data_IF_460573882853
#
_entry.id   IF_460573882853
#
_cell.length_a   1.000
_cell.length_b   1.000
_cell.length_c   1.000
_cell.angle_alpha   90.00
_cell.angle_beta   90.00
_cell.angle_gamma   90.00
#
_symmetry.space_group_name_H-M   'P 1'
#
loop_
_entity.id
_entity.type
_entity.pdbx_description
1 polymer ?
#
# COMPACT_ATOMS: atom_id res chain seq x y z
N UNK A 1 28.42 4.47 -16.61
CA UNK A 1 27.13 4.29 -16.97
C UNK A 1 26.80 3.50 -16.99
N UNK A 2 25.99 2.45 -16.72
CA UNK A 2 25.56 1.27 -16.41
C UNK A 2 23.31 1.58 -17.42
N UNK A 3 23.55 1.42 -18.84
CA UNK A 3 22.39 1.43 -19.18
C UNK A 3 21.07 0.72 -18.57
N UNK A 4 20.37 1.12 -18.22
CA UNK A 4 19.11 0.68 -18.11
C UNK A 4 17.90 0.51 -18.94
N UNK A 5 17.29 -0.24 -19.32
CA UNK A 5 15.87 -0.39 -19.79
C UNK A 5 15.05 -0.34 -19.63
N UNK A 6 13.87 0.24 -19.41
CA UNK A 6 12.67 0.23 -18.62
C UNK A 6 11.54 -0.46 -19.78
N UNK A 7 11.01 -1.45 -19.09
CA UNK A 7 9.99 -2.26 -20.64
C UNK A 7 8.16 -2.47 -19.48
N UNK A 8 7.41 -2.34 -20.35
CA UNK A 8 6.29 -2.46 -19.77
C UNK A 8 5.95 -3.64 -19.98
N UNK A 9 5.26 -4.35 -19.29
CA UNK A 9 3.93 -5.77 -19.25
C UNK A 9 2.84 -5.41 -18.85
N UNK A 10 2.09 -5.12 -19.80
CA UNK A 10 0.41 -5.11 -19.56
C UNK A 10 0.00 -6.44 -19.53
N UNK A 11 -0.94 -6.09 -18.54
CA UNK A 11 -2.59 -7.56 -17.79
C UNK A 11 -3.36 -6.44 -17.88
N UNK A 12 -4.58 -7.58 -18.47
CA UNK A 12 -6.20 -6.98 -18.31
C UNK A 12 -6.27 -6.86 -16.74
N UNK A 13 -7.51 -5.93 -15.94
CA UNK A 13 -7.75 -5.89 -14.71
C UNK A 13 -7.88 -7.34 -14.36
N UNK A 14 -7.70 -7.87 -13.36
CA UNK A 14 -7.93 -9.57 -12.64
C UNK A 14 -7.68 -10.42 -13.35
N UNK A 15 -6.86 -10.54 -14.29
CA UNK A 15 -6.12 -10.75 -15.15
C UNK A 15 -5.97 -12.55 -14.63
N UNK A 16 -5.71 -13.76 -15.29
CA UNK A 16 -5.70 -15.00 -15.13
C UNK A 16 -4.23 -15.24 -13.59
N UNK A 17 -4.18 -15.69 -12.81
CA UNK A 17 -3.00 -15.91 -11.98
C UNK A 17 -2.13 -16.27 -12.50
N UNK A 18 -2.14 -17.39 -13.42
CA UNK A 18 -0.74 -17.88 -14.01
C UNK A 18 -0.38 -16.95 -15.40
N UNK A 19 -0.40 -15.95 -15.76
CA UNK A 19 -0.30 -14.83 -16.83
C UNK A 19 0.56 -13.81 -15.00
N UNK A 20 -0.25 -13.49 -14.28
CA UNK A 20 1.25 -12.72 -13.43
C UNK A 20 2.07 -13.66 -12.79
N UNK A 21 1.94 -14.77 -12.30
CA UNK A 21 3.40 -16.08 -12.48
C UNK A 21 4.09 -16.08 -13.32
N UNK A 22 3.13 -15.83 -14.77
CA UNK A 22 4.42 -15.88 -16.06
C UNK A 22 5.72 -14.85 -16.16
N UNK A 23 4.83 -13.68 -15.56
CA UNK A 23 5.85 -12.33 -15.64
C UNK A 23 6.50 -12.29 -14.20
N UNK A 24 6.45 -12.80 -13.38
CA UNK A 24 7.23 -12.77 -11.70
C UNK A 24 8.63 -13.67 -12.51
N UNK A 25 8.30 -15.10 -13.15
CA UNK A 25 9.45 -16.31 -14.02
C UNK A 25 9.97 -15.74 -14.59
N UNK A 26 9.37 -14.70 -15.64
CA UNK A 26 10.24 -13.84 -16.49
C UNK A 26 11.04 -13.35 -15.97
N UNK A 27 10.88 -12.50 -15.12
CA UNK A 27 11.62 -11.25 -13.98
C UNK A 27 12.87 -12.32 -12.89
N UNK A 28 12.08 -13.14 -12.55
CA UNK A 28 13.51 -14.09 -12.04
C UNK A 28 14.73 -14.66 -12.57
N UNK A 29 14.46 -14.90 -13.61
CA UNK A 29 14.72 -16.07 -14.41
C UNK A 29 15.90 -15.35 -15.60
N UNK A 30 15.12 -14.66 -15.86
CA UNK A 30 16.05 -13.39 -17.27
C UNK A 30 17.40 -12.82 -16.17
N UNK A 31 18.76 -13.04 -16.71
CA UNK A 31 20.00 -12.40 -16.07
C UNK A 31 20.08 -11.14 -15.83
N UNK A 32 19.07 -10.71 -17.09
CA UNK A 32 19.55 -9.28 -17.54
C UNK A 32 18.62 -8.39 -16.40
N UNK A 33 17.08 -9.03 -15.65
CA UNK A 33 16.62 -8.47 -15.17
C UNK A 33 16.86 -7.10 -13.76
N UNK A 34 16.45 -6.83 -13.29
CA UNK A 34 17.07 -5.93 -12.13
C UNK A 34 16.07 -5.92 -10.96
N UNK A 35 14.60 -5.94 -10.88
CA UNK A 35 13.54 -6.21 -11.09
C UNK A 35 12.20 -5.56 -11.35
N UNK A 36 11.23 -5.21 -10.74
CA UNK A 36 9.81 -3.90 -11.16
C UNK A 36 9.19 -3.70 -10.82
N UNK A 37 8.42 -2.24 -11.41
CA UNK A 37 7.88 -1.58 -10.41
C UNK A 37 5.95 -2.10 -11.00
N UNK A 38 5.64 -2.33 -9.77
CA UNK A 38 3.85 -2.83 -9.74
C UNK A 38 3.23 -2.08 -10.06
N UNK A 39 2.19 -1.43 -10.41
CA UNK A 39 1.65 -0.60 -9.90
C UNK A 39 0.11 -1.13 -9.99
N UNK A 40 -0.79 -1.00 -10.99
CA UNK A 40 -2.47 -1.25 -10.68
C UNK A 40 -3.07 -2.73 -9.80
N UNK A 41 -2.13 -3.66 -10.13
CA UNK A 41 -1.95 -5.46 -9.87
C UNK A 41 -1.43 -5.68 -8.77
N UNK A 42 -1.11 -4.50 -7.96
CA UNK A 42 -0.38 -5.40 -6.81
C UNK A 42 -0.45 -6.03 -5.93
N UNK A 43 -2.10 -6.37 -5.68
CA UNK A 43 -2.77 -7.43 -4.78
C UNK A 43 -3.13 -8.63 -5.86
N UNK A 44 -3.36 -8.67 -6.96
CA UNK A 44 -3.25 -9.74 -7.26
C UNK A 44 -1.88 -10.33 -7.89
N UNK A 45 -1.12 -9.98 -8.09
CA UNK A 45 0.35 -10.07 -8.47
C UNK A 45 1.02 -11.01 -6.88
N UNK A 46 0.61 -10.20 -5.66
CA UNK A 46 1.08 -10.68 -4.88
C UNK A 46 0.32 -12.03 -4.39
N UNK A 47 -1.18 -12.28 -4.58
CA UNK A 47 -1.53 -13.39 -4.09
C UNK A 47 -1.66 -14.71 -5.32
N UNK A 48 -1.64 -14.19 -6.70
CA UNK A 48 -0.68 -15.24 -7.43
C UNK A 48 1.30 -15.62 -7.85
N UNK A 49 1.28 -15.31 -7.07
CA UNK A 49 3.14 -15.29 -7.08
C UNK A 49 3.67 -15.25 -5.66
N UNK A 50 2.65 -15.15 -4.44
CA UNK A 50 3.70 -15.00 -3.28
C UNK A 50 4.67 -16.39 -3.05
N UNK A 51 4.49 -17.22 -3.50
CA UNK A 51 5.56 -18.61 -3.53
C UNK A 51 6.74 -18.45 -4.18
N UNK A 52 7.04 -17.50 -4.96
CA UNK A 52 7.93 -17.62 -5.61
C UNK A 52 9.23 -16.55 -5.29
N UNK A 53 8.82 -15.79 -4.21
CA UNK A 53 9.36 -14.62 -3.73
C UNK A 53 10.34 -15.82 -2.59
N UNK A 54 11.42 -15.05 -2.42
CA UNK A 54 12.35 -15.41 -1.11
C UNK A 54 12.23 -14.16 0.00
N UNK A 55 11.51 -13.31 -0.76
CA UNK A 55 11.55 -12.04 0.97
C UNK A 55 10.41 -11.42 0.70
N UNK A 56 9.79 -10.73 1.34
CA UNK A 56 8.54 -9.70 1.86
C UNK A 56 9.13 -8.32 3.01
N UNK A 57 9.26 -7.74 2.40
CA UNK A 57 9.29 -6.49 3.34
C UNK A 57 7.95 -6.27 4.07
N UNK A 58 7.94 -5.78 5.66
CA UNK A 58 7.11 -5.73 6.36
C UNK A 58 5.55 -5.39 5.69
N UNK A 59 5.38 -4.25 4.92
CA UNK A 59 4.27 -3.35 4.81
C UNK A 59 3.77 -4.26 3.93
N UNK A 60 4.37 -5.03 3.10
CA UNK A 60 3.73 -5.95 1.80
C UNK A 60 3.11 -7.12 2.47
N UNK A 61 3.94 -7.92 3.62
CA UNK A 61 3.10 -8.96 4.27
C UNK A 61 1.85 -7.84 5.16
N UNK A 62 1.78 -7.18 5.77
CA UNK A 62 0.82 -6.57 6.04
C UNK A 62 -0.59 -6.34 5.08
N UNK A 63 -0.03 -5.41 4.13
CA UNK A 63 -1.13 -4.68 2.82
C UNK A 63 -1.42 -6.25 2.22
N UNK A 64 -0.90 -7.44 2.17
CA UNK A 64 -1.11 -8.08 0.89
C UNK A 64 -0.89 -7.60 -0.31
N UNK A 65 0.23 -6.80 -0.65
CA UNK A 65 0.21 -5.79 -2.05
C UNK A 65 1.56 -6.31 -2.23
N UNK A 66 2.15 -5.96 -3.41
CA UNK A 66 3.73 -5.12 -3.68
C UNK A 66 3.87 -3.98 -4.60
N UNK A 67 4.51 -2.98 -4.74
CA UNK A 67 4.51 -2.03 -5.49
C UNK A 67 5.99 -2.16 -6.03
N UNK A 68 6.60 -2.82 -5.69
CA UNK A 68 8.56 -3.04 -5.82
C UNK A 68 8.40 -4.51 -5.86
N UNK A 69 9.39 -5.11 -6.26
CA UNK A 69 10.25 -6.59 -6.91
C UNK A 69 11.70 -5.59 -7.26
N UNK A 70 12.54 -6.33 -6.39
CA UNK A 70 13.89 -6.70 -6.56
C UNK A 70 14.59 -7.93 -6.73
N UNK A 71 15.67 -7.66 -7.64
CA UNK A 71 16.54 -8.98 -7.55
C UNK A 71 17.92 -8.53 -7.67
N UNK A 72 18.01 -9.41 -6.27
CA UNK A 72 19.57 -9.31 -5.64
C UNK A 72 20.16 -10.49 -6.09
N UNK A 73 21.51 -11.33 -6.18
CA UNK A 73 22.13 -11.98 -6.17
C UNK A 73 21.35 -13.81 -5.92
N UNK A 74 20.38 -13.65 -7.17
CA UNK A 74 19.56 -14.69 -7.49
C UNK A 74 18.42 -14.90 -6.39
N UNK A 75 18.15 -13.98 -5.64
CA UNK A 75 17.02 -13.54 -4.92
C UNK A 75 16.05 -12.67 -5.46
N UNK A 76 14.49 -12.95 -5.14
CA UNK A 76 13.66 -12.44 -5.42
C UNK A 76 12.94 -11.89 -3.93
N UNK A 77 12.83 -10.41 -4.36
CA UNK A 77 12.15 -9.84 -3.00
C UNK A 77 10.91 -8.96 -3.21
N UNK A 78 10.28 -9.07 -2.58
CA UNK A 78 8.34 -8.10 -2.63
C UNK A 78 8.68 -6.58 -1.89
N UNK A 79 8.59 -5.95 -1.99
CA UNK A 79 8.05 -4.62 -1.45
C UNK A 79 7.23 -4.23 -1.52
N UNK A 80 6.74 -3.27 -0.10
CA UNK A 80 4.99 -2.69 -0.98
C UNK A 80 6.39 -1.11 -0.12
N UNK A 81 6.24 -0.30 -1.24
CA UNK A 81 6.65 1.15 -0.70
C UNK A 81 5.91 2.55 -0.44
N UNK A 82 4.41 1.97 -0.97
CA UNK A 82 3.65 2.89 -0.58
C UNK A 82 3.12 4.09 0.43
N UNK A 83 3.46 2.77 1.67
CA UNK A 83 3.70 3.35 3.08
C UNK A 83 4.44 4.70 3.06
N UNK A 84 5.97 4.55 2.87
CA UNK A 84 6.78 5.28 2.62
C UNK A 84 6.40 6.42 1.65
N UNK A 85 6.39 6.35 0.46
CA UNK A 85 6.04 7.33 -0.45
C UNK A 85 5.15 8.52 -0.35
N UNK A 86 3.89 7.70 0.34
CA UNK A 86 2.49 8.35 0.95
C UNK A 86 2.78 9.26 2.05
N UNK A 87 3.52 8.43 3.25
CA UNK A 87 3.93 9.83 3.70
C UNK A 87 5.20 10.77 3.36
N UNK A 88 6.22 9.98 2.87
CA UNK A 88 7.19 11.53 2.57
C UNK A 88 6.80 12.76 1.87
N UNK A 89 5.15 12.39 0.60
CA UNK A 89 4.50 12.88 0.38
C UNK A 89 3.22 14.05 1.15
N UNK A 90 2.91 13.20 2.14
CA UNK A 90 1.95 14.04 3.42
C UNK A 90 3.03 15.10 4.48
N UNK A 91 4.40 14.27 4.63
CA UNK A 91 5.37 15.47 5.26
C UNK A 91 5.72 16.14 4.55
N UNK A 92 5.70 16.24 3.40
CA UNK A 92 6.54 17.48 2.23
C UNK A 92 4.80 18.43 2.59
N UNK A 93 4.17 18.14 2.74
CA UNK A 93 2.69 19.42 2.32
C UNK A 93 2.56 19.99 3.74
N UNK A 94 2.83 18.79 4.79
CA UNK A 94 2.24 19.79 6.55
C UNK A 94 2.97 19.91 7.32
N UNK A 95 4.43 19.68 6.33
CA UNK A 95 5.50 19.41 8.05
C UNK A 95 5.53 18.44 8.92
N UNK A 96 6.69 18.19 9.38
CA UNK A 96 7.23 18.09 10.81
C UNK A 96 6.63 18.50 12.14
N UNK A 97 6.32 17.00 12.95
CA UNK A 97 5.25 17.98 14.30
C UNK A 97 3.91 18.51 14.28
N UNK A 98 3.36 18.70 12.93
CA UNK A 98 1.95 18.78 12.61
C UNK A 98 0.89 18.60 13.41
N UNK A 99 0.72 17.47 13.70
CA UNK A 99 -0.25 17.09 14.50
C UNK A 99 0.02 17.46 16.28
N UNK A 100 1.22 16.95 16.45
CA UNK A 100 1.71 18.01 18.06
C UNK A 100 1.12 19.20 18.19
N UNK A 101 1.47 19.67 17.16
CA UNK A 101 1.07 21.27 16.93
C UNK A 101 -0.60 21.76 17.09
N UNK A 102 -1.01 21.18 16.50
CA UNK A 102 -2.36 21.42 15.58
C UNK A 102 -3.53 20.98 16.76
N UNK A 103 -3.10 19.43 17.07
CA UNK A 103 -4.10 18.54 17.31
C UNK A 103 -4.96 18.08 16.39
N UNK A 104 -4.86 18.32 14.86
CA UNK A 104 -5.50 18.34 13.86
C UNK A 104 -5.67 16.57 13.86
N UNK A 105 -6.86 16.71 12.97
CA UNK A 105 -7.50 15.23 12.71
C UNK A 105 -7.85 14.65 11.22
N UNK A 106 -7.26 13.81 10.80
CA UNK A 106 -7.66 13.25 9.37
C UNK A 106 -9.03 12.40 8.96
N UNK A 107 -9.78 13.11 7.97
CA UNK A 107 -10.31 12.83 7.13
C UNK A 107 -10.21 12.43 5.57
N UNK A 108 -9.76 11.07 5.49
CA UNK A 108 -9.64 10.40 4.27
C UNK A 108 -10.98 10.27 3.85
N UNK A 109 -11.20 10.42 2.22
CA UNK A 109 -12.05 10.05 1.19
C UNK A 109 -11.64 8.79 0.66
N UNK A 110 -12.25 7.43 0.67
CA UNK A 110 -11.49 6.59 -0.06
C UNK A 110 -11.00 5.53 0.78
N UNK A 111 -11.01 4.43 0.83
CA UNK A 111 -10.57 2.97 1.67
C UNK A 111 -9.89 2.32 0.93
N UNK A 112 -8.90 3.06 0.13
CA UNK A 112 -8.08 2.28 -1.47
C UNK A 112 -6.31 2.22 -0.95
N UNK A 113 -5.58 1.44 -1.56
CA UNK A 113 -4.56 1.08 -1.19
C UNK A 113 -3.68 2.69 -0.66
N UNK A 114 -3.57 3.38 -1.04
CA UNK A 114 -3.07 4.77 -1.10
C UNK A 114 -3.72 5.69 0.49
N UNK A 115 -4.94 5.01 0.96
CA UNK A 115 -5.60 5.16 2.49
C UNK A 115 -4.73 4.79 3.42
N UNK A 116 -4.84 2.97 3.15
CA UNK A 116 -3.63 2.24 3.58
C UNK A 116 -2.27 2.27 3.66
N UNK A 117 -2.04 2.78 3.38
CA UNK A 117 -0.74 3.12 3.03
C UNK A 117 -0.03 4.54 3.66
N UNK A 118 -0.89 5.26 3.58
CA UNK A 118 -1.37 6.82 4.80
C UNK A 118 -1.31 6.55 5.67
N UNK A 119 -2.29 5.81 6.26
CA UNK A 119 -2.57 5.42 7.58
C UNK A 119 -1.34 4.64 8.34
N UNK A 120 -1.00 3.77 7.26
CA UNK A 120 0.16 2.72 7.97
C UNK A 120 1.81 3.51 8.45
N UNK A 121 1.79 4.59 7.62
CA UNK A 121 3.06 5.33 7.40
C UNK A 121 2.70 6.40 8.85
N UNK A 122 0.90 6.83 9.48
CA UNK A 122 1.10 7.65 10.70
C UNK A 122 1.05 6.79 11.67
N UNK A 123 0.54 5.30 11.56
CA UNK A 123 0.53 4.72 13.12
C UNK A 123 2.36 4.17 13.04
N UNK A 124 3.80 3.86 12.16
CA UNK A 124 4.82 3.86 12.39
C UNK A 124 5.54 5.07 12.15
N UNK A 125 4.73 6.17 12.34
CA UNK A 125 5.80 7.75 13.43
C UNK A 125 6.12 7.23 14.43
N UNK A 126 7.73 7.17 14.54
CA UNK A 126 8.70 7.39 16.06
C UNK A 126 7.83 7.58 16.88
N UNK A 127 7.99 9.45 16.38
CA UNK A 127 6.97 10.00 17.75
C UNK A 127 5.72 10.13 17.33
N UNK A 128 5.15 9.32 18.18
CA UNK A 128 3.69 9.19 18.89
C UNK A 128 2.65 10.68 19.06
N UNK A 129 3.39 11.85 19.72
CA UNK A 129 2.90 12.76 19.77
C UNK A 129 2.74 13.51 18.07
N UNK A 130 3.21 13.45 16.92
CA UNK A 130 3.36 13.86 15.82
C UNK A 130 2.52 12.50 14.91
N UNK A 131 1.34 12.34 15.69
CA UNK A 131 0.09 11.03 15.23
C UNK A 131 -1.03 12.01 15.38
N UNK A 132 -1.86 11.78 14.53
CA UNK A 132 -3.01 12.36 14.75
C UNK A 132 -4.03 11.73 15.88
N UNK A 133 -4.66 12.11 16.50
CA UNK A 133 -5.54 11.45 17.55
C UNK A 133 -6.96 10.75 17.00
N UNK A 134 -7.21 11.39 15.58
CA UNK A 134 -8.05 10.42 15.19
C UNK A 134 -8.07 10.49 13.51
N UNK A 135 -8.27 9.31 12.91
CA UNK A 135 -8.66 9.00 11.87
C UNK A 135 -9.86 8.42 10.98
N UNK A 136 -10.66 9.50 10.23
CA UNK A 136 -12.24 9.14 9.85
C UNK A 136 -11.87 9.05 8.27
N UNK A 137 -12.36 7.76 8.08
CA UNK A 137 -12.16 6.97 6.82
C UNK A 137 -13.88 6.85 6.07
N UNK A 138 -13.91 7.19 4.91
CA UNK A 138 -15.14 8.00 4.59
C UNK A 138 -15.23 6.71 3.07
N UNK A 139 -15.64 5.40 3.12
CA UNK A 139 -15.84 4.81 1.09
C UNK A 139 -17.11 4.28 1.29
N UNK A 140 -17.63 4.45 0.08
CA UNK A 140 -18.96 3.64 -0.77
C UNK A 140 -19.55 2.09 -0.50
N UNK A 141 -18.42 1.32 -0.27
CA UNK A 141 -18.60 0.17 0.13
C UNK A 141 -18.13 -0.61 1.64
N UNK A 142 -18.53 -1.41 2.09
CA UNK A 142 -17.97 -1.56 3.33
C UNK A 142 -17.22 -2.60 3.10
N UNK A 143 -17.09 -3.26 2.05
CA UNK A 143 -16.01 -4.43 2.10
C UNK A 143 -14.47 -4.37 2.15
N UNK A 144 -14.30 -3.15 1.68
CA UNK A 144 -12.92 -1.89 1.77
C UNK A 144 -12.27 -1.78 2.90
N UNK A 145 -13.68 -1.13 3.88
CA UNK A 145 -13.41 -0.54 5.54
C UNK A 145 -13.29 -1.81 6.17
N UNK A 146 -13.41 -2.83 5.73
CA UNK A 146 -13.63 -3.89 6.68
C UNK A 146 -12.24 -4.79 6.70
N UNK A 147 -11.48 -4.55 5.43
CA UNK A 147 -10.24 -4.72 4.89
C UNK A 147 -9.30 -3.98 5.84
N UNK A 148 -9.42 -2.64 5.78
CA UNK A 148 -8.91 -1.24 6.49
C UNK A 148 -8.75 -1.81 8.18
N UNK A 149 -9.98 -2.52 8.59
CA UNK A 149 -10.25 -2.35 10.18
C UNK A 149 -9.11 -4.20 10.31
N UNK A 150 -9.35 -4.92 9.19
CA UNK A 150 -8.68 -5.86 10.32
C UNK A 150 -7.19 -5.58 9.65
N UNK A 151 -6.67 -5.16 9.10
CA UNK A 151 -5.26 -4.54 8.89
C UNK A 151 -4.65 -3.93 10.10
N UNK A 152 -5.63 -2.69 10.83
CA UNK A 152 -5.45 -1.66 11.70
C UNK A 152 -5.67 -2.65 13.09
N UNK A 153 -6.03 -3.51 13.14
CA UNK A 153 -6.62 -4.50 13.93
C UNK A 153 -5.06 -5.92 14.27
N UNK A 154 -4.89 -6.06 12.92
CA UNK A 154 -3.68 -6.66 13.00
C UNK A 154 -2.31 -5.98 13.24
N UNK A 155 -2.30 -4.89 12.86
CA UNK A 155 -1.21 -3.53 13.46
C UNK A 155 -1.10 -2.71 14.56
N UNK A 156 -2.28 -2.84 15.31
CA UNK A 156 -1.91 -2.01 16.52
C UNK A 156 -1.82 -0.78 15.95
N UNK A 157 -2.46 0.54 17.04
CA UNK A 157 -2.39 1.53 16.72
C UNK A 157 -3.56 2.62 18.44
N UNK A 158 -2.60 3.52 19.23
CA UNK A 158 -3.47 4.90 19.45
C UNK A 158 -4.09 5.60 18.90
N UNK A 159 -4.08 5.63 17.32
CA UNK A 159 -4.82 6.39 16.75
C UNK A 159 -6.38 5.63 16.56
N UNK A 160 -7.53 6.63 17.15
CA UNK A 160 -8.99 6.79 16.91
C UNK A 160 -9.41 6.44 15.38
N UNK A 161 -9.38 4.99 14.94
CA UNK A 161 -9.89 5.00 13.40
C UNK A 161 -11.17 4.75 13.30
N UNK A 162 -12.08 5.57 12.42
CA UNK A 162 -13.27 6.08 12.76
C UNK A 162 -13.34 5.45 11.30
N UNK A 163 -14.50 4.29 10.84
CA UNK A 163 -14.82 3.85 9.54
C UNK A 163 -16.65 4.22 9.05
N UNK A 164 -16.90 5.01 8.25
CA UNK A 164 -17.90 5.35 7.65
C UNK A 164 -18.55 4.91 6.27
N UNK A 165 -18.78 3.97 6.22
CA UNK A 165 -20.09 3.58 5.28
C UNK A 165 -20.60 4.80 4.44
N UNK A 166 -20.57 5.13 3.02
CA UNK A 166 -21.59 5.99 2.76
C UNK A 166 -22.08 5.49 1.16
N UNK A 167 -22.95 4.29 1.78
CA UNK A 167 -23.50 3.15 0.28
C UNK A 167 -24.91 4.20 -0.13
N UNK A 168 -25.27 5.31 1.20
CA UNK A 168 -26.49 6.26 -0.14
C UNK A 168 -26.32 7.37 -0.14
N UNK A 169 -25.43 7.27 -1.40
CA UNK A 169 -25.26 8.86 -2.10
C UNK A 169 -25.92 9.97 -1.95
N UNK A 170 -27.62 9.40 -2.12
CA UNK A 170 -28.65 10.30 -2.25
C UNK A 170 -28.80 11.31 -0.53
N UNK A 171 -28.87 10.29 0.28
CA UNK A 171 -28.91 11.14 1.58
C UNK A 171 -27.78 12.09 2.45
N UNK A 172 -26.35 11.67 1.83
CA UNK A 172 -25.36 12.72 1.76
C UNK A 172 -25.31 14.03 1.04
N UNK A 173 -26.14 14.37 0.14
CA UNK A 173 -26.51 15.51 -0.65
C UNK A 173 -27.79 15.95 -0.01
N UNK A 174 -28.16 16.00 1.32
CA UNK A 174 -28.96 16.66 1.89
C UNK A 174 -27.86 17.20 3.17
#
# INVERSE_FOLDING_TARGET
RSEVILRGIDHPMHDDPEHYRASVAQIKHDPNSLGALVTTHKIDLFNAARDMFDYFDPYAEITGELSSISKRDGRLEGHAKDPITAGLSLAAIIGDGYFGRTGGHILCLGAGGSAVATLLHLINKPDAADRPARFVVVNRTQGRLDHMREMVEQVGTDIEVVYVCNEDAAENNR
#
